data_IF_380056514423
#
_entry.id   IF_380056514423
#
_cell.length_a   1.000
_cell.length_b   1.000
_cell.length_c   1.000
_cell.angle_alpha   90.00
_cell.angle_beta   90.00
_cell.angle_gamma   90.00
#
_symmetry.space_group_name_H-M   'P 1'
#
loop_
_entity.id
_entity.type
_entity.pdbx_description
1 polymer ?
#
# COMPACT_ATOMS: atom_id res chain seq x y z
N UNK A 1 11.92 -24.41 41.78
CA UNK A 1 11.25 -22.79 40.77
C UNK A 1 11.08 -23.59 39.50
N UNK A 2 9.52 -23.31 39.32
CA UNK A 2 9.12 -23.78 38.48
C UNK A 2 8.94 -23.02 37.72
N UNK A 3 9.19 -24.08 36.35
CA UNK A 3 9.97 -23.68 35.25
C UNK A 3 8.63 -22.72 34.18
N UNK A 4 9.93 -21.38 33.99
CA UNK A 4 8.52 -20.89 32.61
C UNK A 4 8.00 -21.03 31.51
N UNK A 5 7.84 -22.40 31.48
CA UNK A 5 6.99 -23.35 30.77
C UNK A 5 5.76 -23.17 31.25
N UNK A 6 5.62 -23.67 33.14
CA UNK A 6 4.56 -24.25 33.85
C UNK A 6 3.69 -23.35 33.57
N UNK A 7 4.36 -22.05 33.89
CA UNK A 7 3.24 -20.68 33.97
C UNK A 7 2.12 -20.55 32.83
N UNK A 8 2.71 -20.75 31.42
CA UNK A 8 2.13 -20.65 30.43
C UNK A 8 1.03 -22.14 30.18
N UNK A 9 1.13 -22.98 30.84
CA UNK A 9 0.12 -24.04 30.88
C UNK A 9 -1.35 -23.80 31.39
N UNK A 10 -1.45 -22.86 31.96
CA UNK A 10 -2.22 -22.27 33.43
C UNK A 10 -3.32 -21.36 33.02
N UNK A 11 -3.52 -21.28 31.75
CA UNK A 11 -4.81 -20.25 31.31
C UNK A 11 -5.56 -21.37 30.12
N UNK A 12 -5.22 -22.86 29.98
CA UNK A 12 -5.93 -23.58 29.53
C UNK A 12 -7.45 -23.79 30.05
N UNK A 13 -8.43 -23.09 30.31
CA UNK A 13 -9.68 -23.19 30.86
C UNK A 13 -10.70 -23.09 30.23
N UNK A 14 -11.66 -23.61 29.46
CA UNK A 14 -13.34 -22.93 29.23
C UNK A 14 -13.50 -21.87 28.39
N UNK A 15 -13.74 -21.87 27.10
CA UNK A 15 -14.78 -21.32 26.54
C UNK A 15 -15.15 -19.91 26.40
N UNK A 16 -15.26 -19.17 25.59
CA UNK A 16 -16.09 -17.97 25.31
C UNK A 16 -16.29 -16.58 25.17
N UNK A 17 -15.67 -16.31 24.06
CA UNK A 17 -15.75 -14.51 23.89
C UNK A 17 -14.82 -13.54 24.14
N UNK A 18 -14.55 -13.84 25.36
CA UNK A 18 -13.56 -13.05 25.85
C UNK A 18 -12.08 -12.97 26.48
N UNK A 19 -11.59 -14.36 25.19
CA UNK A 19 -10.13 -14.49 25.00
C UNK A 19 -9.13 -13.61 24.24
N UNK A 20 -9.15 -12.74 23.38
CA UNK A 20 -8.30 -11.88 23.25
C UNK A 20 -7.91 -10.69 24.05
N UNK A 21 -8.30 -9.87 25.06
CA UNK A 21 -8.35 -9.16 26.09
C UNK A 21 -7.13 -9.36 27.07
N UNK A 22 -7.73 -10.94 27.66
CA UNK A 22 -6.71 -11.89 28.51
C UNK A 22 -5.63 -12.40 28.08
N UNK A 23 -5.13 -12.58 26.82
CA UNK A 23 -3.76 -13.15 26.52
C UNK A 23 -2.96 -11.90 25.53
N UNK A 24 -3.43 -11.07 25.35
CA UNK A 24 -3.09 -9.31 25.53
C UNK A 24 -1.97 -9.45 26.50
N UNK A 25 -2.59 -9.28 27.52
CA UNK A 25 -2.52 -9.02 28.70
C UNK A 25 -1.34 -9.96 29.64
N UNK A 26 -1.37 -11.50 29.34
CA UNK A 26 -0.62 -12.11 29.74
C UNK A 26 0.61 -11.86 29.48
N UNK A 27 0.83 -11.66 27.81
CA UNK A 27 1.73 -11.38 27.35
C UNK A 27 2.74 -10.18 27.14
N UNK A 28 1.88 -8.98 27.85
CA UNK A 28 2.29 -7.77 28.18
C UNK A 28 3.29 -7.97 29.73
N UNK A 29 2.37 -8.99 30.76
CA UNK A 29 2.77 -8.78 31.50
C UNK A 29 4.22 -9.39 32.08
N UNK A 30 4.68 -10.36 31.02
CA UNK A 30 5.58 -11.69 30.88
C UNK A 30 6.63 -10.82 30.04
N UNK A 31 6.11 -10.00 29.30
CA UNK A 31 7.46 -9.20 28.61
C UNK A 31 7.79 -8.08 29.66
N UNK A 32 7.24 -7.47 30.22
CA UNK A 32 7.37 -6.66 31.22
C UNK A 32 8.09 -7.17 32.26
N UNK A 33 8.13 -8.39 33.21
CA UNK A 33 8.42 -8.97 33.97
C UNK A 33 10.17 -9.36 33.68
N UNK A 34 10.53 -9.97 32.59
CA UNK A 34 11.56 -10.64 32.04
C UNK A 34 12.16 -9.55 31.47
N UNK A 35 11.85 -8.91 30.65
CA UNK A 35 12.45 -8.21 29.57
C UNK A 35 12.42 -8.98 28.33
N UNK A 36 12.20 -8.43 27.20
CA UNK A 36 12.40 -9.30 25.83
C UNK A 36 13.20 -9.90 25.62
N UNK A 37 14.65 -9.12 25.86
CA UNK A 37 16.22 -10.53 26.08
C UNK A 37 16.14 -11.66 27.26
N UNK A 38 15.78 -11.30 28.44
CA UNK A 38 15.55 -12.44 29.28
C UNK A 38 14.98 -13.43 29.54
N UNK A 39 13.75 -13.58 28.56
CA UNK A 39 12.68 -14.35 28.73
C UNK A 39 13.07 -15.51 27.74
N UNK A 40 13.85 -15.37 26.58
CA UNK A 40 14.35 -15.51 24.96
C UNK A 40 14.98 -16.63 25.63
N UNK A 41 16.12 -16.00 26.36
CA UNK A 41 17.77 -16.89 26.46
C UNK A 41 16.81 -17.96 27.68
N UNK A 42 16.17 -18.04 28.82
CA UNK A 42 15.77 -18.66 29.83
C UNK A 42 14.68 -19.75 28.96
N UNK A 43 14.13 -19.44 27.58
CA UNK A 43 13.27 -20.90 26.94
C UNK A 43 14.29 -21.26 25.63
N UNK A 44 15.40 -21.10 25.90
CA UNK A 44 16.08 -21.77 24.52
C UNK A 44 16.05 -21.11 23.63
N UNK A 45 15.47 -20.30 23.16
CA UNK A 45 15.30 -19.91 21.48
C UNK A 45 16.04 -18.55 21.53
N UNK A 46 16.37 -18.14 19.81
CA UNK A 46 16.78 -16.91 19.82
C UNK A 46 15.67 -15.92 19.43
N UNK A 47 14.80 -16.08 18.92
CA UNK A 47 14.07 -14.91 18.71
C UNK A 47 12.56 -15.12 19.41
N UNK A 48 12.12 -14.10 20.06
CA UNK A 48 10.76 -14.02 20.85
C UNK A 48 9.61 -14.71 19.94
N UNK A 49 9.69 -14.38 18.32
CA UNK A 49 8.72 -14.99 17.28
C UNK A 49 8.75 -16.63 17.68
N UNK A 50 9.57 -17.04 17.78
CA UNK A 50 9.95 -18.73 18.08
C UNK A 50 9.55 -18.89 19.03
N UNK A 51 9.10 -18.65 20.10
CA UNK A 51 8.30 -19.05 21.54
C UNK A 51 7.09 -18.87 21.34
N UNK A 52 6.84 -17.59 20.49
CA UNK A 52 4.87 -17.06 20.07
C UNK A 52 4.76 -18.14 19.31
N UNK A 53 5.93 -18.52 18.19
CA UNK A 53 5.20 -19.86 16.99
C UNK A 53 4.83 -20.81 17.96
N UNK A 54 5.82 -21.71 19.09
CA UNK A 54 5.55 -22.66 19.20
C UNK A 54 4.46 -22.95 20.47
N UNK A 55 4.35 -21.75 20.92
CA UNK A 55 3.12 -21.65 22.35
C UNK A 55 1.52 -21.37 21.49
N UNK A 56 1.60 -20.67 20.48
CA UNK A 56 0.56 -20.08 19.54
C UNK A 56 0.38 -20.13 17.94
N UNK A 57 0.47 -21.24 17.88
CA UNK A 57 0.72 -22.08 16.40
C UNK A 57 -0.68 -21.35 15.50
N UNK A 58 -1.82 -21.03 16.15
CA UNK A 58 -2.78 -20.76 15.27
C UNK A 58 -2.77 -18.78 15.05
N UNK A 59 -1.89 -18.56 15.48
CA UNK A 59 -1.43 -17.28 15.15
C UNK A 59 -0.70 -16.79 14.46
N UNK A 60 -1.16 -15.99 12.98
CA UNK A 60 -0.06 -15.65 12.06
C UNK A 60 0.89 -14.68 12.30
N UNK A 61 1.58 -14.72 13.10
CA UNK A 61 2.75 -13.93 13.39
C UNK A 61 3.47 -13.96 12.57
N UNK A 62 4.01 -12.51 12.49
CA UNK A 62 4.45 -11.79 11.12
C UNK A 62 6.62 -11.55 12.21
N UNK A 63 7.54 -12.09 11.83
CA UNK A 63 8.37 -11.82 12.43
C UNK A 63 8.66 -10.00 12.34
N UNK A 64 8.55 -9.63 11.55
CA UNK A 64 8.83 -8.18 11.50
C UNK A 64 8.32 -7.06 11.85
N UNK A 65 7.08 -7.26 12.28
CA UNK A 65 6.70 -7.15 14.09
C UNK A 65 7.19 -7.07 15.57
N UNK A 66 8.42 -7.52 15.73
CA UNK A 66 9.39 -7.85 16.14
C UNK A 66 9.99 -7.12 16.13
N UNK A 67 10.55 -6.05 16.84
CA UNK A 67 12.15 -5.16 17.00
C UNK A 67 12.94 -5.85 16.49
N UNK A 68 13.38 -6.79 16.90
CA UNK A 68 14.90 -7.66 16.78
C UNK A 68 14.78 -8.93 15.19
N UNK A 69 14.84 -8.46 14.22
CA UNK A 69 15.14 -8.90 13.20
C UNK A 69 16.42 -9.07 11.76
N UNK A 70 17.62 -8.49 12.33
CA UNK A 70 18.75 -8.17 11.55
C UNK A 70 18.63 -9.34 11.41
N UNK A 71 18.96 -10.66 11.94
CA UNK A 71 19.03 -12.16 10.88
C UNK A 71 18.13 -12.71 9.82
N UNK A 72 16.70 -12.37 10.76
CA UNK A 72 15.49 -12.63 9.82
C UNK A 72 15.78 -11.92 8.45
N UNK A 73 16.14 -10.53 8.11
CA UNK A 73 16.62 -10.10 6.78
C UNK A 73 17.42 -10.90 6.05
N UNK A 74 18.63 -11.33 6.71
CA UNK A 74 19.49 -11.79 5.33
C UNK A 74 18.89 -12.75 4.81
N UNK A 75 17.53 -13.61 4.65
CA UNK A 75 17.34 -14.64 3.73
C UNK A 75 16.39 -13.79 2.88
N UNK A 76 16.67 -14.44 1.57
CA UNK A 76 15.52 -13.16 0.48
C UNK A 76 14.09 -13.59 0.31
N UNK A 77 14.35 -15.09 1.37
CA UNK A 77 12.49 -15.65 0.88
C UNK A 77 11.77 -14.44 2.02
N UNK A 78 12.86 -14.19 3.11
CA UNK A 78 11.52 -13.29 4.27
C UNK A 78 12.12 -12.16 3.72
N UNK A 79 12.77 -11.48 3.11
CA UNK A 79 12.44 -10.19 2.41
C UNK A 79 11.26 -10.55 1.18
N UNK A 80 10.67 -11.29 0.47
CA UNK A 80 9.86 -11.90 -0.46
C UNK A 80 8.73 -11.51 0.40
N UNK A 81 8.62 -12.40 1.61
CA UNK A 81 7.38 -12.33 2.26
C UNK A 81 6.93 -11.62 2.91
N UNK A 82 8.22 -10.53 3.35
CA UNK A 82 7.43 -9.28 3.76
C UNK A 82 6.91 -8.41 2.70
N UNK A 83 7.47 -8.39 1.58
CA UNK A 83 6.92 -7.32 0.57
C UNK A 83 5.38 -7.63 0.35
N UNK A 84 5.36 -9.33 -0.15
CA UNK A 84 4.12 -9.82 -0.50
C UNK A 84 3.41 -8.88 0.49
N UNK A 85 3.08 -9.62 1.44
CA UNK A 85 2.67 -9.25 2.61
C UNK A 85 1.68 -8.07 2.91
N UNK A 86 2.89 -6.72 2.74
CA UNK A 86 2.98 -5.26 2.64
C UNK A 86 2.34 -4.75 1.99
N UNK A 87 2.42 -5.56 -0.01
CA UNK A 87 1.45 -5.34 -1.04
C UNK A 87 0.01 -5.55 -0.72
N UNK A 88 -0.78 -6.56 0.17
CA UNK A 88 -1.89 -6.75 0.56
C UNK A 88 -2.00 -5.91 1.25
N UNK A 89 -1.56 -5.37 2.44
CA UNK A 89 -1.55 -4.06 3.20
C UNK A 89 -2.50 -2.96 2.70
N UNK A 90 -1.52 -2.55 1.18
CA UNK A 90 -1.42 -1.40 0.97
C UNK A 90 -2.64 -1.80 -0.78
N UNK A 91 -3.11 -2.65 -0.82
CA UNK A 91 -4.00 -3.80 -2.23
C UNK A 91 -3.30 -3.54 -3.25
N UNK A 92 -1.80 -3.44 -3.34
CA UNK A 92 -1.27 -3.40 -4.46
C UNK A 92 -0.98 -4.62 -4.87
N UNK A 93 -1.03 -5.30 -6.57
CA UNK A 93 -0.86 -6.50 -6.83
C UNK A 93 0.24 -6.48 -7.68
N UNK A 94 0.97 -7.57 -6.51
CA UNK A 94 2.34 -7.51 -7.02
C UNK A 94 2.99 -8.35 -8.28
N UNK A 95 1.83 -9.19 -9.11
CA UNK A 95 2.20 -9.07 -10.33
C UNK A 95 2.45 -7.75 -11.32
N UNK A 96 1.39 -6.69 -10.98
CA UNK A 96 2.08 -5.65 -11.69
C UNK A 96 3.33 -4.70 -11.30
N UNK A 97 4.24 -4.75 -12.33
CA UNK A 97 5.35 -4.29 -12.30
C UNK A 97 5.42 -2.53 -12.21
N UNK A 98 3.98 -2.07 -12.71
CA UNK A 98 3.92 -0.79 -13.23
C UNK A 98 3.28 -0.02 -11.85
N UNK A 99 2.61 -0.84 -10.95
CA UNK A 99 2.10 -0.33 -9.59
C UNK A 99 3.25 -0.83 -8.62
N UNK A 100 4.23 -1.36 -8.66
CA UNK A 100 5.21 -1.66 -7.56
C UNK A 100 6.00 -0.37 -7.47
N UNK A 101 6.31 0.17 -8.88
CA UNK A 101 7.15 1.75 -8.69
C UNK A 101 6.43 2.50 -7.66
N UNK A 102 5.11 2.74 -7.60
CA UNK A 102 4.46 3.69 -6.77
C UNK A 102 4.68 3.43 -4.97
N UNK A 103 5.32 2.12 -5.21
CA UNK A 103 6.15 1.80 -3.88
C UNK A 103 7.11 2.69 -2.80
N UNK A 104 6.67 3.34 -1.93
CA UNK A 104 7.92 4.46 -1.07
C UNK A 104 8.79 3.78 0.35
N UNK A 105 9.67 4.49 0.49
CA UNK A 105 10.47 3.79 1.30
C UNK A 105 9.73 4.16 2.67
N UNK A 106 8.79 5.35 3.06
CA UNK A 106 8.01 5.76 3.72
C UNK A 106 6.75 4.47 4.59
N UNK A 107 6.11 4.52 3.27
CA UNK A 107 5.56 2.74 3.37
C UNK A 107 5.82 1.89 3.72
N UNK A 108 7.38 1.14 3.40
CA UNK A 108 7.72 -0.42 3.82
C UNK A 108 8.26 0.59 5.63
N UNK A 109 8.76 1.35 5.46
CA UNK A 109 9.20 1.55 7.15
C UNK A 109 8.05 1.76 8.01
N UNK A 110 6.53 2.09 7.49
CA UNK A 110 5.38 1.98 7.87
C UNK A 110 5.03 0.87 8.22
N UNK A 111 5.12 -0.46 7.65
CA UNK A 111 4.68 -1.62 7.80
C UNK A 111 5.71 -2.69 8.33
N UNK A 112 7.23 -1.89 9.11
CA UNK A 112 7.92 -2.50 9.63
C UNK A 112 9.10 -2.88 9.02
N UNK A 113 9.23 -2.68 8.06
CA UNK A 113 10.66 -3.13 6.78
C UNK A 113 11.75 -1.99 6.76
N UNK A 114 11.89 -1.50 8.27
CA UNK A 114 13.08 -0.33 8.73
C UNK A 114 14.24 -1.24 8.56
N UNK A 115 14.38 -2.82 8.86
CA UNK A 115 15.66 -3.38 9.33
C UNK A 115 16.08 -3.85 7.83
N UNK A 116 14.69 -4.71 6.90
CA UNK A 116 15.20 -4.91 5.71
C UNK A 116 15.83 -3.77 4.61
N UNK A 117 15.53 -2.53 4.79
CA UNK A 117 15.68 -1.27 4.23
C UNK A 117 17.17 -0.83 4.50
N UNK A 118 17.75 -1.14 5.49
CA UNK A 118 19.07 -0.89 6.09
C UNK A 118 19.95 -2.38 5.70
N UNK A 119 19.93 -3.70 5.28
CA UNK A 119 20.80 -4.61 4.76
C UNK A 119 21.21 -4.30 3.88
N UNK A 120 19.69 -3.63 2.44
CA UNK A 120 19.09 -3.42 1.07
C UNK A 120 20.07 -2.10 0.66
N UNK A 121 20.55 -1.16 1.34
CA UNK A 121 20.79 0.18 1.38
C UNK A 121 20.12 0.66 0.70
N UNK A 122 19.61 0.16 -0.61
CA UNK A 122 18.99 1.25 -1.37
C UNK A 122 17.38 0.73 -1.57
N UNK A 123 16.34 1.17 -2.34
CA UNK A 123 15.39 0.40 -2.58
C UNK A 123 15.15 -0.30 -3.59
N UNK A 124 16.00 0.42 -4.78
CA UNK A 124 16.55 -0.47 -6.03
C UNK A 124 16.83 -1.87 -5.54
N UNK A 125 17.92 -2.17 -4.94
CA UNK A 125 18.64 -3.30 -4.36
C UNK A 125 17.73 -4.36 -3.99
N UNK A 126 16.22 -3.82 -3.00
CA UNK A 126 15.44 -3.89 -3.20
C UNK A 126 14.38 -4.52 -3.67
N UNK A 127 14.42 -4.06 -4.81
CA UNK A 127 13.21 -4.46 -5.79
C UNK A 127 13.89 -5.56 -6.48
N UNK A 128 15.47 -5.42 -6.99
CA UNK A 128 16.07 -6.51 -8.09
C UNK A 128 16.22 -7.60 -7.01
N UNK A 129 16.38 -7.59 -5.55
CA UNK A 129 16.70 -8.61 -5.13
C UNK A 129 15.20 -10.13 -4.63
N UNK A 130 14.17 -8.78 -4.76
CA UNK A 130 12.86 -9.66 -3.97
C UNK A 130 11.97 -10.18 -5.39
N UNK A 131 12.10 -9.26 -6.65
CA UNK A 131 11.43 -9.26 -7.50
C UNK A 131 12.17 -9.65 -8.91
N UNK A 132 13.51 -10.42 -8.35
CA UNK A 132 14.37 -10.71 -9.77
C UNK A 132 13.48 -11.13 -10.95
N UNK A 133 12.42 -11.28 -10.87
CA UNK A 133 11.80 -11.86 -12.38
C UNK A 133 11.29 -10.89 -13.09
N UNK A 134 11.28 -9.41 -12.69
CA UNK A 134 10.97 -8.10 -13.21
C UNK A 134 12.11 -7.56 -13.65
N UNK A 135 11.79 -6.58 -15.13
CA UNK A 135 12.57 -6.06 -16.04
C UNK A 135 12.49 -4.81 -15.15
N UNK A 136 13.39 -4.22 -14.25
CA UNK A 136 13.37 -3.09 -13.65
C UNK A 136 13.85 -1.89 -14.60
N UNK A 137 13.41 -0.86 -14.70
CA UNK A 137 13.72 0.58 -15.38
C UNK A 137 14.26 1.10 -14.18
N UNK A 138 15.53 1.24 -13.78
CA UNK A 138 16.35 1.78 -12.84
C UNK A 138 15.86 2.85 -12.62
N UNK A 139 15.90 3.97 -13.61
CA UNK A 139 15.66 5.32 -13.72
C UNK A 139 14.34 5.80 -12.84
N UNK A 140 13.29 4.75 -13.12
CA UNK A 140 12.24 5.02 -12.49
C UNK A 140 12.54 4.70 -10.85
N UNK A 141 13.06 3.58 -10.24
CA UNK A 141 13.29 2.86 -9.42
C UNK A 141 14.48 4.29 -8.18
N UNK A 142 15.06 5.14 -8.98
CA UNK A 142 15.67 5.93 -8.24
C UNK A 142 14.93 7.21 -7.54
N UNK A 143 13.53 7.34 -8.62
CA UNK A 143 13.10 8.37 -8.29
C UNK A 143 11.77 8.22 -7.10
N UNK A 144 11.59 7.22 -6.81
CA UNK A 144 10.63 6.46 -5.97
C UNK A 144 11.00 7.07 -4.00
N UNK A 145 12.24 7.00 -4.25
CA UNK A 145 12.85 6.89 -2.77
C UNK A 145 12.69 8.63 -1.69
N UNK A 146 12.64 9.57 -2.32
CA UNK A 146 12.48 10.65 -1.72
C UNK A 146 11.69 11.42 -2.55
N UNK A 147 10.68 11.68 -2.40
CA UNK A 147 9.48 12.62 -2.71
C UNK A 147 9.71 12.65 -4.36
N UNK A 148 10.28 12.15 -5.22
CA UNK A 148 11.02 12.92 -6.16
C UNK A 148 9.72 12.20 -7.47
N UNK A 149 9.11 13.29 -8.52
CA UNK A 149 8.03 13.62 -10.00
C UNK A 149 6.96 12.03 -9.71
N UNK A 150 7.23 10.69 -9.19
CA UNK A 150 6.26 9.51 -8.77
C UNK A 150 5.65 10.01 -7.79
N UNK A 151 6.14 10.89 -6.89
CA UNK A 151 5.20 11.29 -5.89
C UNK A 151 4.36 12.24 -6.14
N UNK A 152 3.67 13.23 -6.41
CA UNK A 152 3.08 13.89 -6.55
C UNK A 152 1.77 13.38 -7.39
N UNK A 153 1.92 11.99 -8.10
CA UNK A 153 0.70 11.13 -9.29
C UNK A 153 0.94 9.79 -8.58
N UNK A 154 1.17 9.46 -7.50
CA UNK A 154 1.66 8.47 -7.02
C UNK A 154 0.04 7.65 -6.71
N UNK A 155 -1.04 8.34 -5.81
CA UNK A 155 -1.90 7.85 -5.87
C UNK A 155 -3.03 8.18 -6.95
N UNK A 156 -2.76 9.01 -7.74
CA UNK A 156 -3.93 9.02 -9.22
C UNK A 156 -3.26 7.72 -10.03
N UNK A 157 -1.80 7.11 -10.02
CA UNK A 157 -1.38 6.09 -10.27
C UNK A 157 -2.04 4.77 -9.99
N UNK A 158 -2.37 4.62 -8.52
CA UNK A 158 -2.97 3.95 -7.98
C UNK A 158 -4.32 3.89 -7.82
N UNK A 159 -5.23 5.46 -7.90
CA UNK A 159 -6.62 4.84 -8.53
C UNK A 159 -6.34 4.68 -9.60
N UNK A 160 -6.05 4.69 -11.32
CA UNK A 160 -5.86 4.27 -12.11
C UNK A 160 -5.50 2.80 -11.97
N UNK A 161 -4.95 2.48 -11.70
CA UNK A 161 -4.85 0.55 -11.25
C UNK A 161 -6.06 0.13 -10.91
N UNK A 162 -6.92 0.89 -10.08
CA UNK A 162 -8.01 0.13 -9.17
C UNK A 162 -8.56 0.55 -10.18
N UNK A 163 -9.10 1.15 -10.73
CA UNK A 163 -10.23 1.61 -11.54
C UNK A 163 -10.19 0.76 -13.08
N UNK A 164 -8.83 0.54 -13.64
CA UNK A 164 -8.33 -0.57 -14.72
C UNK A 164 -9.18 -2.69 -14.06
N UNK A 165 -9.05 -2.41 -13.00
CA UNK A 165 -9.33 -3.82 -12.50
C UNK A 165 -10.80 -3.84 -12.07
N UNK A 166 -11.75 -2.31 -11.98
CA UNK A 166 -12.99 -2.68 -12.05
C UNK A 166 -13.52 -2.51 -12.87
N UNK A 167 -12.89 -1.97 -13.62
CA UNK A 167 -13.54 -1.98 -15.61
C UNK A 167 -12.48 -2.54 -16.75
N UNK A 168 -12.14 -3.97 -16.49
CA UNK A 168 -10.88 -4.47 -17.40
C UNK A 168 -11.07 -4.46 -18.82
N UNK A 169 -12.47 -4.28 -18.96
CA UNK A 169 -12.68 -4.48 -20.60
C UNK A 169 -13.34 -2.83 -21.11
N UNK A 170 -13.09 -1.88 -20.89
CA UNK A 170 -13.11 -0.19 -20.69
C UNK A 170 -12.19 0.18 -21.34
N UNK A 171 -12.32 1.13 -22.06
CA UNK A 171 -11.03 2.20 -22.44
C UNK A 171 -10.83 3.34 -21.13
N UNK A 172 -9.46 3.38 -20.24
CA UNK A 172 -9.45 4.25 -19.57
C UNK A 172 -8.34 5.19 -19.76
N UNK A 173 -8.64 6.81 -20.04
CA UNK A 173 -7.89 7.38 -20.24
C UNK A 173 -7.27 8.21 -18.76
N UNK A 174 -6.18 8.00 -18.70
CA UNK A 174 -5.50 8.67 -17.12
C UNK A 174 -5.26 10.13 -17.38
N UNK A 175 -5.16 11.39 -17.02
CA UNK A 175 -4.43 12.87 -17.58
C UNK A 175 -5.05 13.10 -18.34
N UNK A 176 -6.48 13.30 -18.63
CA UNK A 176 -7.35 13.42 -20.06
C UNK A 176 -7.21 14.99 -19.66
N UNK A 177 -6.99 15.58 -21.06
CA UNK A 177 -7.50 16.44 -21.79
C UNK A 177 -7.88 16.98 -23.10
N UNK A 178 -9.23 17.56 -23.20
CA UNK A 178 -9.40 17.36 -24.06
C UNK A 178 -9.17 18.00 -25.74
N UNK A 179 -7.85 19.13 -24.95
CA UNK A 179 -7.05 19.89 -25.78
C UNK A 179 -6.26 18.79 -26.88
N UNK A 180 -5.84 17.85 -26.16
CA UNK A 180 -4.70 17.58 -26.71
C UNK A 180 -4.78 16.06 -27.16
N UNK A 181 -6.04 15.75 -27.62
CA UNK A 181 -6.80 14.01 -27.62
C UNK A 181 -6.61 14.39 -29.02
N UNK A 182 -6.68 16.22 -29.90
CA UNK A 182 -6.73 16.83 -31.17
C UNK A 182 -5.53 16.06 -31.75
N UNK A 183 -4.41 16.48 -30.93
CA UNK A 183 -3.03 16.99 -31.74
C UNK A 183 -2.32 15.03 -32.06
N UNK A 184 -2.36 14.02 -31.35
CA UNK A 184 -2.27 12.87 -31.71
C UNK A 184 -2.99 12.05 -32.56
N UNK A 185 -3.74 12.28 -33.60
CA UNK A 185 -4.53 11.72 -34.42
C UNK A 185 -3.89 11.27 -35.69
N UNK A 186 -2.91 9.99 -35.69
CA UNK A 186 -2.38 9.07 -36.77
C UNK A 186 -4.07 8.35 -36.45
N UNK A 187 -4.78 8.40 -35.81
CA UNK A 187 -5.86 7.58 -35.22
C UNK A 187 -7.13 8.19 -36.17
N UNK A 188 -7.92 8.29 -37.32
CA UNK A 188 -8.84 8.78 -37.91
C UNK A 188 -10.37 8.56 -36.90
N UNK A 189 -9.95 9.41 -35.42
CA UNK A 189 -11.26 9.45 -34.81
C UNK A 189 -11.68 10.68 -34.87
N UNK A 190 -13.43 10.54 -35.32
CA UNK A 190 -13.86 11.81 -35.47
C UNK A 190 -14.29 12.61 -34.61
N UNK A 191 -14.25 14.18 -34.83
CA UNK A 191 -14.46 15.07 -33.58
C UNK A 191 -16.19 14.63 -32.84
N UNK A 192 -16.59 13.83 -33.34
CA UNK A 192 -18.09 14.03 -33.30
C UNK A 192 -18.39 12.26 -32.13
N UNK A 193 -17.46 11.62 -31.53
CA UNK A 193 -17.15 10.64 -30.19
C UNK A 193 -17.42 10.84 -29.12
N UNK A 194 -17.16 12.50 -28.27
CA UNK A 194 -17.35 12.48 -27.13
C UNK A 194 -17.69 14.18 -27.11
N UNK A 195 -18.69 14.21 -25.66
CA UNK A 195 -19.17 15.95 -25.88
C UNK A 195 -18.28 16.50 -25.46
N UNK A 196 -18.48 18.27 -25.38
CA UNK A 196 -17.42 19.02 -25.12
C UNK A 196 -17.81 18.87 -23.40
N UNK A 197 -16.68 18.46 -22.70
CA UNK A 197 -16.51 18.60 -21.35
C UNK A 197 -16.19 19.56 -20.57
N UNK A 198 -17.06 20.92 -19.93
CA UNK A 198 -16.44 21.93 -19.74
C UNK A 198 -16.77 22.54 -18.07
N UNK A 199 -15.92 23.43 -17.34
CA UNK A 199 -16.89 24.04 -16.25
C UNK A 199 -17.96 24.63 -17.03
N UNK A 200 -19.46 24.81 -16.11
CA UNK A 200 -20.65 25.86 -17.14
C UNK A 200 -20.47 26.95 -16.70
N UNK A 201 -19.43 27.48 -15.33
CA UNK A 201 -19.55 28.85 -15.24
C UNK A 201 -18.37 28.99 -15.81
N UNK A 202 -17.10 29.06 -16.15
CA UNK A 202 -16.01 29.40 -17.02
C UNK A 202 -15.87 29.53 -18.52
N UNK A 203 -17.11 28.34 -18.81
CA UNK A 203 -16.80 27.59 -20.67
C UNK A 203 -15.41 27.11 -20.97
N UNK A 204 -14.38 26.96 -19.76
CA UNK A 204 -13.26 26.02 -19.54
C UNK A 204 -13.54 24.71 -20.02
N UNK A 205 -12.55 24.04 -20.78
CA UNK A 205 -12.39 22.51 -20.81
C UNK A 205 -11.65 21.94 -19.44
N UNK A 206 -12.22 20.79 -19.08
CA UNK A 206 -11.92 20.16 -18.11
C UNK A 206 -10.89 19.51 -17.87
N UNK A 207 -9.76 19.64 -17.07
CA UNK A 207 -8.98 18.01 -16.92
C UNK A 207 -8.93 17.20 -15.87
N UNK A 208 -8.72 16.17 -16.35
CA UNK A 208 -9.63 14.73 -15.50
C UNK A 208 -8.48 13.92 -15.28
N UNK A 209 -8.47 14.01 -13.99
CA UNK A 209 -7.42 12.46 -13.43
C UNK A 209 -7.34 11.38 -14.05
N UNK A 210 -8.62 10.75 -13.99
CA UNK A 210 -8.94 9.76 -14.68
C UNK A 210 -10.68 9.35 -15.61
N UNK A 211 -10.75 9.14 -16.95
CA UNK A 211 -11.93 9.82 -17.78
C UNK A 211 -12.01 7.72 -18.35
N UNK A 212 -12.99 7.51 -18.15
CA UNK A 212 -14.05 6.32 -19.05
C UNK A 212 -15.08 7.08 -19.86
N UNK A 213 -14.32 7.07 -21.32
CA UNK A 213 -15.10 8.09 -22.26
C UNK A 213 -16.27 7.13 -22.76
N UNK A 214 -16.52 5.63 -22.04
CA UNK A 214 -17.89 5.25 -23.53
C UNK A 214 -19.04 5.09 -22.49
N UNK A 215 -18.85 5.62 -20.58
CA UNK A 215 -19.53 5.72 -19.64
C UNK A 215 -20.27 6.88 -19.39
N UNK A 216 -18.96 7.93 -19.94
CA UNK A 216 -18.92 9.22 -19.21
C UNK A 216 -18.40 9.40 -17.78
N UNK A 217 -17.71 8.60 -17.02
CA UNK A 217 -17.47 8.42 -15.67
C UNK A 217 -16.17 9.14 -16.01
N UNK A 218 -16.07 10.10 -14.60
CA UNK A 218 -14.33 10.40 -14.43
C UNK A 218 -14.25 10.50 -13.14
N UNK A 219 -13.18 9.85 -12.46
CA UNK A 219 -12.11 9.53 -11.34
C UNK A 219 -11.38 11.16 -11.07
N UNK A 220 -11.72 12.16 -9.97
CA UNK A 220 -10.81 12.85 -9.66
C UNK A 220 -9.81 12.66 -8.24
N UNK A 221 -8.74 12.71 -8.43
CA UNK A 221 -7.87 12.43 -7.15
C UNK A 221 -7.59 14.00 -6.17
N UNK A 222 -8.33 13.96 -5.39
CA UNK A 222 -7.62 15.00 -4.60
C UNK A 222 -7.30 14.50 -3.24
N UNK A 223 -6.40 15.22 -3.57
CA UNK A 223 -5.02 14.69 -2.42
C UNK A 223 -5.14 15.06 -1.06
N UNK A 224 -4.19 14.79 0.05
CA UNK A 224 -4.16 14.77 1.10
C UNK A 224 -3.89 15.94 1.78
N UNK A 225 -4.06 17.09 1.40
CA UNK A 225 -3.28 18.21 1.77
C UNK A 225 -3.40 19.60 0.87
N UNK A 226 -4.87 19.78 0.56
CA UNK A 226 -5.15 21.14 -0.25
C UNK A 226 -6.85 21.78 0.46
N UNK A 227 -7.51 21.01 1.32
CA UNK A 227 -9.18 21.48 1.72
C UNK A 227 -9.11 22.02 2.82
N UNK A 228 -8.26 22.60 3.37
CA UNK A 228 -8.46 24.14 4.11
C UNK A 228 -8.77 25.14 3.44
N UNK A 229 -8.57 25.60 2.06
CA UNK A 229 -9.24 26.74 1.36
C UNK A 229 -10.49 26.89 0.81
N UNK A 230 -11.31 27.72 1.28
CA UNK A 230 -12.75 27.67 0.63
C UNK A 230 -13.25 27.60 -0.57
N UNK A 231 -11.52 28.46 -1.43
CA UNK A 231 -11.73 28.56 -2.81
C UNK A 231 -11.63 26.95 -3.50
N UNK A 232 -10.76 26.47 -2.77
CA UNK A 232 -10.53 25.04 -3.26
C UNK A 232 -11.78 24.29 -3.29
N UNK A 233 -13.03 23.90 -2.27
CA UNK A 233 -13.70 23.42 -2.37
C UNK A 233 -14.91 24.62 -3.07
N UNK A 234 -15.43 25.27 -3.47
CA UNK A 234 -15.95 26.03 -4.44
C UNK A 234 -15.32 25.40 -5.88
N UNK A 235 -14.26 25.08 -5.96
CA UNK A 235 -14.35 24.68 -7.19
C UNK A 235 -14.51 23.06 -7.51
N UNK A 236 -14.13 22.18 -6.37
CA UNK A 236 -14.48 20.89 -6.16
C UNK A 236 -16.23 20.92 -6.42
N UNK A 237 -16.93 21.83 -5.76
CA UNK A 237 -18.47 21.31 -5.92
C UNK A 237 -19.32 21.94 -7.47
N UNK A 238 -18.69 22.47 -8.18
CA UNK A 238 -18.74 22.57 -9.45
C UNK A 238 -18.11 21.12 -10.69
N UNK A 239 -17.52 20.88 -10.06
CA UNK A 239 -17.37 19.43 -10.61
C UNK A 239 -18.28 18.22 -10.16
N UNK A 240 -18.92 18.34 -9.18
CA UNK A 240 -20.17 17.32 -8.68
C UNK A 240 -21.26 17.44 -9.81
N UNK A 241 -21.05 17.92 -10.71
CA UNK A 241 -22.56 18.35 -11.58
C UNK A 241 -22.94 17.55 -12.13
N UNK A 242 -24.13 16.81 -11.57
CA UNK A 242 -25.37 16.01 -12.29
C UNK A 242 -25.12 15.33 -13.32
N UNK A 243 -24.46 14.16 -12.69
CA UNK A 243 -24.28 12.64 -13.57
C UNK A 243 -25.89 12.52 -14.00
N UNK A 244 -26.94 12.65 -13.12
CA UNK A 244 -28.12 12.44 -13.27
C UNK A 244 -29.58 12.49 -13.85
N UNK A 245 -29.13 14.24 -14.58
CA UNK A 245 -30.17 14.63 -15.13
C UNK A 245 -30.15 14.21 -16.55
N UNK A 246 -29.85 13.09 -16.99
CA UNK A 246 -29.92 12.92 -18.33
C UNK A 246 -31.19 11.64 -18.77
N UNK A 247 -32.39 12.42 -18.44
CA UNK A 247 -33.23 12.25 -19.06
C UNK A 247 -33.77 12.82 -20.83
#
# INVERSE_FOLDING_TARGET
MDSPLDLLSYSQGKNGQHGEESNSKAIEDLLADYGGGGFVQECGYVYLYDVLLVNYPDFDWKPWMFGQTKSFWSYSGNQRWFMEWMCEQIPLSISDQEILYTLTVKEIRKYGGRGLLAIMKTFQNLMETVFFEFEWEISRLRKGGSGGMYGTKKNQKRLTHFVRMLFPNREIQPDYKQGLVKASAEHSFSEERYPRIVNPKTNKELELDIFLPDIMLAYEYQGEGTHEDDDVLERDLVKKIDVWNWE
#
